data_IF_352627957583
#
_entry.id   IF_352627957583
#
_cell.length_a   1.000
_cell.length_b   1.000
_cell.length_c   1.000
_cell.angle_alpha   90.00
_cell.angle_beta   90.00
_cell.angle_gamma   90.00
#
_symmetry.space_group_name_H-M   'P 1'
#
loop_
_entity.id
_entity.type
_entity.pdbx_description
1 polymer ?
#
# COMPACT_ATOMS: atom_id res chain seq x y z
N UNK A 1 -0.28 -36.84 -56.11
CA UNK A 1 -1.35 -35.75 -55.46
C UNK A 1 -2.13 -36.78 -54.22
N UNK A 2 -1.74 -35.96 -53.01
CA UNK A 2 -2.40 -35.78 -51.41
C UNK A 2 -2.07 -35.63 -50.77
N UNK A 3 -2.47 -34.15 -50.20
CA UNK A 3 -1.84 -33.41 -49.02
C UNK A 3 -1.23 -34.18 -47.99
N UNK A 4 -0.39 -33.94 -47.08
CA UNK A 4 0.20 -34.17 -46.34
C UNK A 4 0.17 -32.50 -45.33
N UNK A 5 -1.16 -32.49 -44.58
CA UNK A 5 -1.35 -31.49 -43.85
C UNK A 5 -0.33 -31.49 -42.59
N UNK A 6 0.36 -30.48 -42.50
CA UNK A 6 0.90 -29.98 -41.64
C UNK A 6 -0.12 -29.66 -40.56
N UNK A 7 0.39 -30.34 -39.39
CA UNK A 7 -0.87 -30.45 -38.04
C UNK A 7 0.52 -29.91 -36.98
N UNK A 8 0.73 -28.64 -37.10
CA UNK A 8 1.62 -27.63 -36.36
C UNK A 8 0.98 -27.44 -34.94
N UNK A 9 1.54 -28.41 -33.77
CA UNK A 9 0.81 -28.42 -32.33
C UNK A 9 1.53 -27.75 -31.88
N UNK A 10 0.93 -26.23 -31.98
CA UNK A 10 1.59 -24.86 -31.11
C UNK A 10 0.76 -24.94 -29.71
N UNK A 11 1.31 -25.32 -28.72
CA UNK A 11 0.74 -25.44 -27.26
C UNK A 11 1.66 -23.64 -26.81
N UNK A 12 -0.04 -23.18 -27.26
CA UNK A 12 -0.31 -21.81 -26.76
C UNK A 12 -0.29 -22.22 -25.47
N UNK A 13 1.14 -21.65 -24.66
CA UNK A 13 0.87 -21.59 -22.98
C UNK A 13 0.32 -20.15 -22.71
N UNK A 14 -1.54 -20.49 -23.09
CA UNK A 14 -1.78 -19.03 -22.32
C UNK A 14 -1.03 -18.65 -20.95
N UNK A 15 0.09 -17.95 -20.46
CA UNK A 15 0.54 -17.16 -19.70
C UNK A 15 -1.01 -16.14 -19.25
N UNK A 16 -1.83 -16.93 -18.62
CA UNK A 16 -2.89 -15.92 -17.73
C UNK A 16 -1.82 -14.84 -16.62
N UNK A 17 -1.46 -13.68 -17.47
CA UNK A 17 -0.95 -12.89 -15.97
C UNK A 17 -2.09 -12.31 -15.20
N UNK A 18 -2.55 -13.41 -14.50
CA UNK A 18 -3.47 -12.59 -13.64
C UNK A 18 -2.36 -12.05 -12.58
N UNK A 19 -2.80 -10.54 -13.11
CA UNK A 19 -2.56 -9.95 -11.92
C UNK A 19 -2.80 -9.84 -10.90
N UNK A 20 -2.15 -11.00 -9.47
CA UNK A 20 -1.99 -10.85 -8.39
C UNK A 20 -1.51 -9.84 -8.02
N UNK A 21 -2.51 -8.71 -7.36
CA UNK A 21 -2.03 -7.12 -7.14
C UNK A 21 -1.14 -7.87 -5.59
N UNK A 22 -0.11 -8.14 -5.74
CA UNK A 22 1.01 -8.62 -4.22
C UNK A 22 1.29 -7.39 -3.50
N UNK A 23 0.05 -6.99 -2.73
CA UNK A 23 0.43 -5.63 -1.62
C UNK A 23 1.45 -5.91 -0.45
N UNK A 24 2.13 -7.53 -0.74
CA UNK A 24 3.08 -8.15 0.20
C UNK A 24 1.97 -8.66 1.70
N UNK A 25 2.90 -8.64 2.78
CA UNK A 25 2.25 -9.90 3.91
C UNK A 25 1.14 -8.80 4.67
N UNK A 26 0.43 -9.49 4.84
CA UNK A 26 -1.12 -8.53 5.50
C UNK A 26 -0.84 -9.23 7.27
N UNK A 27 -1.30 -7.95 7.75
CA UNK A 27 -1.53 -8.21 8.79
C UNK A 27 -2.67 -7.16 9.85
N UNK A 28 -3.72 -7.12 11.03
CA UNK A 28 -4.77 -6.56 11.19
C UNK A 28 -4.53 -6.21 12.45
N UNK A 29 -5.20 -4.70 12.54
CA UNK A 29 -5.13 -4.14 13.86
C UNK A 29 -6.22 -3.36 13.93
N UNK A 30 -7.23 -3.79 14.59
CA UNK A 30 -8.66 -3.02 15.17
C UNK A 30 -9.04 -2.54 13.56
N UNK A 31 -9.52 -3.51 12.98
CA UNK A 31 -10.61 -3.31 11.59
C UNK A 31 -8.98 -2.47 10.62
N UNK A 32 -7.68 -2.42 11.11
CA UNK A 32 -7.06 -2.10 9.71
C UNK A 32 -6.26 -3.36 9.12
N UNK A 33 -6.39 -3.63 7.75
CA UNK A 33 -5.89 -4.05 7.13
C UNK A 33 -4.89 -3.93 6.70
N UNK A 34 -3.58 -4.06 7.19
CA UNK A 34 -1.90 -3.30 7.12
C UNK A 34 -1.48 -4.44 6.29
N UNK A 35 -0.64 -4.02 5.09
CA UNK A 35 0.02 -4.59 3.99
C UNK A 35 1.49 -4.29 4.29
N UNK A 36 1.94 -5.33 4.50
CA UNK A 36 3.89 -4.63 4.14
C UNK A 36 4.50 -5.58 3.28
N UNK A 37 5.39 -4.83 2.40
CA UNK A 37 6.32 -5.08 1.27
C UNK A 37 7.66 -5.86 1.77
N UNK A 38 8.51 -6.58 1.27
CA UNK A 38 9.78 -6.96 1.33
C UNK A 38 10.82 -6.56 2.00
N UNK A 39 10.19 -4.41 1.62
CA UNK A 39 11.70 -3.93 2.34
C UNK A 39 11.20 -3.72 3.47
N UNK A 40 10.47 -3.72 3.96
CA UNK A 40 9.96 -3.32 4.90
C UNK A 40 9.86 -4.56 6.37
N UNK A 41 10.12 -4.54 7.57
CA UNK A 41 10.48 -5.79 8.36
C UNK A 41 9.46 -5.35 9.05
N UNK A 42 8.74 -6.80 9.75
CA UNK A 42 7.61 -6.81 10.57
C UNK A 42 7.75 -6.08 11.72
N UNK A 43 8.71 -6.15 12.50
CA UNK A 43 8.87 -4.94 13.47
C UNK A 43 8.39 -3.59 13.21
N UNK A 44 8.69 -3.14 11.90
CA UNK A 44 8.59 -1.79 11.52
C UNK A 44 6.67 -1.88 10.71
N UNK A 45 6.21 -3.14 10.87
CA UNK A 45 5.07 -3.10 10.22
C UNK A 45 4.55 -2.96 11.58
N UNK A 46 4.48 -3.40 12.59
CA UNK A 46 4.49 -3.81 14.14
C UNK A 46 3.82 -2.39 14.86
N UNK A 47 4.93 -1.88 15.00
CA UNK A 47 4.82 -0.56 15.20
C UNK A 47 4.37 0.67 14.71
N UNK A 48 4.05 0.26 13.71
CA UNK A 48 2.99 0.66 12.48
C UNK A 48 1.59 0.95 12.89
N UNK A 49 1.12 -0.55 13.22
CA UNK A 49 0.20 -1.07 13.73
C UNK A 49 -0.51 -0.39 15.15
N UNK A 50 0.27 -0.45 15.67
CA UNK A 50 0.29 0.00 16.91
C UNK A 50 0.55 1.71 16.97
N UNK A 51 0.74 2.37 16.26
CA UNK A 51 0.55 3.38 16.27
C UNK A 51 -0.80 4.19 15.93
N UNK A 52 -0.99 3.17 14.52
CA UNK A 52 -2.69 3.59 14.24
C UNK A 52 -3.38 3.10 15.29
N UNK A 53 -3.09 2.00 16.16
CA UNK A 53 -4.23 1.96 17.16
C UNK A 53 -4.37 3.55 18.24
N UNK A 54 -3.06 3.91 18.44
CA UNK A 54 -2.86 4.80 19.56
C UNK A 54 -3.27 6.24 19.04
N UNK A 55 -3.12 6.25 17.84
CA UNK A 55 -3.32 7.89 17.09
C UNK A 55 -4.96 7.67 16.89
N UNK A 56 -6.01 6.61 17.16
CA UNK A 56 -6.75 6.60 16.59
C UNK A 56 -7.75 6.93 15.18
N UNK A 57 -6.36 6.32 14.36
CA UNK A 57 -6.46 5.51 13.03
C UNK A 57 -7.65 4.99 12.73
N UNK A 58 -7.10 3.37 13.59
CA UNK A 58 -7.60 1.88 14.10
C UNK A 58 -8.79 2.51 14.95
N UNK A 59 -10.55 2.23 14.54
CA UNK A 59 -11.57 2.54 15.52
C UNK A 59 -12.22 1.78 15.36
N UNK A 60 -12.11 0.30 14.57
CA UNK A 60 -12.97 -0.76 14.46
C UNK A 60 -13.57 -0.43 12.79
N UNK A 61 -13.33 0.58 12.52
CA UNK A 61 -13.88 0.50 10.94
C UNK A 61 -13.16 -0.18 9.74
N UNK A 62 -13.46 -0.49 8.55
CA UNK A 62 -12.74 -1.14 8.04
C UNK A 62 -11.55 -0.68 7.01
N UNK A 63 -10.56 -0.83 7.14
CA UNK A 63 -9.84 0.48 6.35
C UNK A 63 -8.59 -0.65 5.66
N UNK A 64 -7.66 -0.13 4.35
CA UNK A 64 -6.91 -1.02 4.12
C UNK A 64 -5.69 -0.11 3.74
N UNK A 65 -4.77 -0.58 4.42
CA UNK A 65 -3.29 0.45 4.09
C UNK A 65 -1.98 -0.22 3.81
N UNK A 66 -0.89 0.29 2.99
CA UNK A 66 0.28 -0.76 2.82
C UNK A 66 1.10 0.12 3.35
N UNK A 67 2.12 -0.16 3.75
CA UNK A 67 3.88 0.28 4.68
C UNK A 67 4.53 -0.50 3.02
N UNK A 68 5.60 0.71 2.38
CA UNK A 68 6.20 -0.16 1.80
C UNK A 68 8.03 1.10 1.66
N UNK A 69 8.71 0.52 1.35
CA UNK A 69 10.20 1.13 1.82
C UNK A 69 10.60 1.50 0.31
N UNK A 70 10.53 2.79 -0.50
CA UNK A 70 11.85 2.79 -1.55
C UNK A 70 13.21 3.72 -0.99
N UNK A 71 13.97 2.79 -0.76
CA UNK A 71 15.53 3.55 -0.28
C UNK A 71 15.43 3.84 0.97
N UNK A 72 15.21 4.81 1.29
CA UNK A 72 15.16 5.54 2.62
C UNK A 72 14.11 6.19 3.29
N UNK A 73 13.32 6.21 2.33
CA UNK A 73 12.01 6.54 2.58
C UNK A 73 10.45 5.71 2.38
N UNK A 74 10.08 5.97 3.79
CA UNK A 74 9.25 4.84 4.07
C UNK A 74 7.35 5.81 3.14
N UNK A 75 6.55 4.90 2.32
CA UNK A 75 5.27 5.25 1.97
C UNK A 75 4.33 4.40 2.40
N UNK A 76 3.66 5.13 3.54
CA UNK A 76 2.32 4.97 3.54
C UNK A 76 1.45 4.90 2.98
N UNK A 77 0.89 4.30 2.06
CA UNK A 77 -0.38 4.15 1.55
C UNK A 77 -1.80 3.86 2.12
N UNK A 78 -2.95 4.86 2.18
CA UNK A 78 -3.97 4.60 2.42
C UNK A 78 -4.89 4.96 1.49
N UNK A 79 -5.94 4.02 1.11
CA UNK A 79 -7.52 3.97 0.84
C UNK A 79 -7.65 5.61 1.20
N UNK A 80 -8.31 6.02 0.58
CA UNK A 80 -9.13 7.35 0.50
C UNK A 80 -10.54 7.29 -0.93
N UNK A 81 -11.33 8.06 0.22
CA UNK A 81 -12.67 8.09 -1.16
C UNK A 81 -11.99 8.79 -2.34
N UNK A 82 -12.42 9.11 -3.75
CA UNK A 82 -11.90 9.77 -4.71
C UNK A 82 -12.36 11.08 -4.63
N UNK A 83 -12.06 12.30 -4.56
CA UNK A 83 -11.91 13.35 -4.22
C UNK A 83 -11.50 14.01 -3.54
N UNK A 84 -10.79 12.88 -1.76
CA UNK A 84 -10.38 13.17 -0.47
C UNK A 84 -9.05 13.96 -0.69
N UNK A 85 -8.41 13.40 -1.87
CA UNK A 85 -7.06 13.39 -2.15
C UNK A 85 -6.77 15.37 -2.81
N UNK A 86 -7.89 15.69 -2.83
CA UNK A 86 -8.12 17.32 -3.15
C UNK A 86 -8.48 18.62 -1.74
N UNK A 87 -8.96 17.77 -1.13
CA UNK A 87 -9.51 18.62 0.24
C UNK A 87 -8.49 18.82 1.27
N UNK A 88 -7.99 20.32 0.63
CA UNK A 88 -6.61 20.80 1.89
C UNK A 88 -6.59 20.15 3.17
N UNK A 89 -7.74 20.38 3.90
CA UNK A 89 -7.64 19.69 5.25
C UNK A 89 -7.40 18.05 5.44
N UNK A 90 -7.63 17.43 4.23
CA UNK A 90 -7.41 16.25 4.10
C UNK A 90 -5.63 16.16 4.07
N UNK A 91 -5.15 17.31 2.80
CA UNK A 91 -3.73 17.03 2.79
C UNK A 91 -3.02 17.32 3.99
N UNK A 92 -3.73 18.16 4.62
CA UNK A 92 -2.86 19.01 6.25
C UNK A 92 -2.89 17.67 6.91
N UNK A 93 -3.97 17.18 6.90
CA UNK A 93 -4.11 16.08 8.04
C UNK A 93 -2.96 14.65 7.98
N UNK A 94 -2.59 14.43 6.61
CA UNK A 94 -1.91 13.72 5.19
C UNK A 94 -0.32 14.04 5.97
N UNK A 95 -0.43 15.27 6.22
CA UNK A 95 1.15 15.75 6.06
C UNK A 95 1.17 15.73 8.03
N UNK A 96 0.60 16.10 8.96
CA UNK A 96 0.67 15.79 10.14
C UNK A 96 0.83 14.43 10.32
N UNK A 97 0.43 13.35 9.90
CA UNK A 97 0.46 11.81 9.98
C UNK A 97 1.79 11.41 9.15
N UNK A 98 2.22 11.99 8.65
CA UNK A 98 3.63 12.05 7.69
C UNK A 98 4.55 12.12 8.60
N UNK A 99 4.81 13.21 9.55
CA UNK A 99 5.44 14.12 10.43
C UNK A 99 5.57 13.16 11.62
N UNK A 100 4.27 12.74 12.16
CA UNK A 100 4.41 11.71 13.58
C UNK A 100 4.85 10.40 13.28
N UNK A 101 4.64 10.05 11.95
CA UNK A 101 5.29 8.52 11.84
C UNK A 101 6.88 8.62 11.40
N UNK A 102 7.36 9.36 10.90
CA UNK A 102 8.63 10.22 10.84
C UNK A 102 9.47 9.64 12.43
N UNK A 103 8.85 11.06 13.07
CA UNK A 103 9.46 11.27 14.07
C UNK A 103 8.90 10.24 15.50
N UNK A 104 8.18 9.04 15.21
CA UNK A 104 7.62 8.36 16.64
C UNK A 104 8.06 7.20 15.87
N UNK A 105 7.67 6.62 14.66
CA UNK A 105 8.02 5.04 14.62
C UNK A 105 9.93 5.23 13.49
N UNK A 106 9.81 5.88 12.76
CA UNK A 106 10.26 5.03 11.58
C UNK A 106 12.32 6.23 12.07
N UNK A 107 12.59 6.84 13.10
CA UNK A 107 14.10 7.37 13.75
C UNK A 107 14.05 8.39 12.68
N UNK A 108 12.87 9.22 12.47
CA UNK A 108 13.16 10.59 11.76
C UNK A 108 13.84 10.36 10.40
N UNK A 109 13.35 9.52 9.62
CA UNK A 109 13.56 8.60 8.22
C UNK A 109 12.31 9.53 7.57
N UNK A 110 12.45 9.91 5.93
CA UNK A 110 11.20 10.43 5.18
C UNK A 110 9.98 9.68 5.26
N UNK A 111 8.57 10.23 5.38
CA UNK A 111 7.69 9.28 4.91
C UNK A 111 6.95 10.19 4.20
N UNK A 112 6.38 9.12 3.16
CA UNK A 112 5.66 9.74 2.15
C UNK A 112 3.89 9.03 2.65
N UNK A 113 3.26 10.13 2.40
CA UNK A 113 1.38 9.41 2.79
C UNK A 113 1.31 9.78 0.90
N UNK A 114 0.85 8.49 0.83
CA UNK A 114 0.12 8.06 -0.33
C UNK A 114 -1.54 7.86 -0.50
N UNK A 115 -1.85 9.04 -0.57
CA UNK A 115 -3.72 8.82 -0.99
C UNK A 115 -4.09 7.66 -2.38
N UNK A 116 -4.92 6.92 -2.02
CA UNK A 116 -4.65 5.94 -2.88
C UNK A 116 -6.29 5.41 -3.10
N UNK A 117 -6.89 5.06 -4.25
CA UNK A 117 -7.95 4.08 -4.18
C UNK A 117 -8.16 3.31 -3.69
N UNK A 118 -9.12 2.61 -3.61
CA UNK A 118 -9.51 1.12 -3.50
C UNK A 118 -8.59 0.02 -3.80
N UNK A 119 -7.72 0.00 -4.91
CA UNK A 119 -6.72 -0.95 -4.85
C UNK A 119 -5.34 -0.52 -4.88
N UNK A 120 -5.21 0.49 -3.73
CA UNK A 120 -3.73 1.22 -3.25
C UNK A 120 -2.86 1.71 -3.88
N UNK A 121 -3.66 1.99 -5.70
CA UNK A 121 -2.86 2.91 -6.61
C UNK A 121 -2.85 4.38 -6.35
N UNK A 122 -1.89 4.89 -6.12
CA UNK A 122 -1.79 5.99 -5.60
C UNK A 122 -2.56 7.30 -6.53
N UNK A 123 -3.24 8.08 -5.88
CA UNK A 123 -4.22 9.16 -6.39
C UNK A 123 -3.36 10.51 -6.32
N UNK A 124 -2.24 10.67 -5.18
CA UNK A 124 -1.62 11.73 -4.73
C UNK A 124 -0.39 11.26 -3.02
N UNK A 125 0.84 11.77 -3.61
CA UNK A 125 1.66 11.89 -2.55
C UNK A 125 1.35 12.79 -2.04
N UNK A 126 1.51 12.96 -0.14
CA UNK A 126 1.84 14.05 0.55
C UNK A 126 3.02 13.94 1.15
N UNK A 127 4.21 14.46 1.10
CA UNK A 127 5.60 14.39 1.73
C UNK A 127 5.86 15.48 2.85
N UNK A 128 6.18 14.70 4.01
CA UNK A 128 6.35 15.51 4.77
C UNK A 128 6.97 17.49 4.92
#
# INVERSE_FOLDING_TARGET
>A
MKKLKVLLLVVVVAMTFASCQNYGTEKEFDGVQLFYTENVTEDEADKLGEYLISSGFADGAEKSVQLEKEGETYQFRMVVKEGFEKKEEFLALAKQFANEMSLDIFEGAPVEVHLCNDHLETLKVVSM
#
